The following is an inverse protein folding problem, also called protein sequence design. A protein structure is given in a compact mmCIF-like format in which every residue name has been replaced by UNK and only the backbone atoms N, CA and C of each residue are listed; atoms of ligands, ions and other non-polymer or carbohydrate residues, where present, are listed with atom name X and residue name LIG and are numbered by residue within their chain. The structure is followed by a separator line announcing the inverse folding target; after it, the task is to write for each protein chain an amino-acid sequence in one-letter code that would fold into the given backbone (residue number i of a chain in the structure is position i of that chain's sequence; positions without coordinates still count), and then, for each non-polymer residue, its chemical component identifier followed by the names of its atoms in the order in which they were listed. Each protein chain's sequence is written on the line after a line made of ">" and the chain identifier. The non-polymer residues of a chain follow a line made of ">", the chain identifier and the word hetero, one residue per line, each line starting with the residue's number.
data_IF_434931971619
#
_entry.id   IF_434931971619
#
_cell.length_a   1.000
_cell.length_b   1.000
_cell.length_c   1.000
_cell.angle_alpha   90.00
_cell.angle_beta   90.00
_cell.angle_gamma   90.00
#
_symmetry.space_group_name_H-M   'P 1'
#
loop_
_entity.id
_entity.type
_entity.pdbx_description
1 polymer ?
#
# COMPACT_ATOMS: atom_id res chain seq x y z
N UNK A 1 13.26 8.18 7.86
CA UNK A 1 13.98 9.26 7.34
C UNK A 1 12.87 9.46 9.20
N UNK A 2 13.35 9.94 10.48
CA UNK A 2 12.82 9.97 11.76
C UNK A 2 12.70 11.70 11.45
N UNK A 3 11.93 12.21 10.94
CA UNK A 3 11.38 13.85 11.23
C UNK A 3 10.75 14.14 12.41
N UNK A 4 11.70 14.47 13.37
CA UNK A 4 11.41 15.34 14.56
C UNK A 4 9.90 16.18 14.10
N UNK A 5 8.80 16.45 14.65
CA UNK A 5 8.50 17.31 14.57
C UNK A 5 9.03 18.83 15.17
N UNK A 6 9.40 19.73 14.07
CA UNK A 6 10.15 21.01 14.21
C UNK A 6 8.81 21.76 14.50
N UNK A 7 8.37 22.08 15.32
CA UNK A 7 7.41 23.62 15.85
C UNK A 7 7.98 24.63 15.63
N UNK A 8 7.67 25.20 14.19
CA UNK A 8 8.58 26.10 13.15
C UNK A 8 7.39 26.92 13.95
N UNK A 9 7.69 28.13 14.78
CA UNK A 9 6.49 29.00 14.72
C UNK A 9 6.93 29.74 13.58
N UNK A 10 5.89 30.01 12.76
CA UNK A 10 5.84 30.93 11.77
C UNK A 10 5.44 32.53 12.37
N UNK A 11 6.36 33.23 12.11
CA UNK A 11 6.07 35.11 12.55
C UNK A 11 5.61 35.61 10.94
N UNK A 12 4.56 35.67 11.30
CA UNK A 12 3.82 36.84 10.17
C UNK A 12 3.91 37.91 10.47
N UNK A 13 4.09 39.35 9.72
CA UNK A 13 4.11 40.67 9.82
C UNK A 13 2.56 40.89 10.07
N UNK A 14 1.29 40.44 9.99
CA UNK A 14 0.38 40.66 9.85
C UNK A 14 -0.36 39.34 10.15
N UNK A 15 -1.90 39.23 10.11
CA UNK A 15 -3.25 38.49 10.47
C UNK A 15 -3.08 37.85 8.56
N UNK A 16 -2.85 37.14 8.33
CA UNK A 16 -3.09 36.45 6.72
C UNK A 16 -4.05 35.70 7.07
N UNK A 17 -5.23 35.54 6.00
CA UNK A 17 -6.43 34.43 5.88
C UNK A 17 -5.46 33.42 5.63
N UNK A 18 -5.94 32.17 6.62
CA UNK A 18 -5.12 31.07 5.90
C UNK A 18 -6.27 30.31 5.74
N UNK A 19 -5.85 28.65 4.90
CA UNK A 19 -6.95 27.75 4.18
C UNK A 19 -6.01 26.64 4.47
N UNK A 20 -6.75 25.43 5.08
CA UNK A 20 -6.35 24.20 4.96
C UNK A 20 -6.77 23.76 3.81
N UNK A 21 -5.78 22.69 3.09
CA UNK A 21 -6.47 21.73 2.39
C UNK A 21 -7.27 20.80 3.00
N UNK A 22 -8.25 20.50 2.60
CA UNK A 22 -9.34 19.17 2.64
C UNK A 22 -10.09 18.53 1.64
N UNK A 23 -10.27 17.39 1.59
CA UNK A 23 -10.86 16.81 0.64
C UNK A 23 -12.16 16.50 0.98
N UNK A 24 -13.52 17.39 0.49
CA UNK A 24 -14.59 17.44 0.28
C UNK A 24 -15.48 15.95 0.43
N UNK A 25 -16.59 15.69 0.58
CA UNK A 25 -16.80 14.44 0.65
C UNK A 25 -17.17 13.78 -1.07
N UNK A 26 -17.58 15.01 -1.49
CA UNK A 26 -18.16 14.72 -2.99
C UNK A 26 -16.89 14.52 -3.97
N UNK A 27 -15.46 14.96 -3.25
CA UNK A 27 -14.50 14.69 -4.20
C UNK A 27 -13.63 13.04 -3.89
N UNK A 28 -14.16 12.60 -3.00
CA UNK A 28 -13.62 11.50 -2.67
C UNK A 28 -13.63 10.24 -3.64
N UNK A 29 -14.71 9.61 -4.71
CA UNK A 29 -14.79 9.46 -5.46
C UNK A 29 -13.52 9.76 -6.75
N UNK A 30 -13.27 10.58 -6.75
CA UNK A 30 -12.46 11.45 -7.64
C UNK A 30 -11.03 11.01 -7.21
N UNK A 31 -10.78 10.81 -6.06
CA UNK A 31 -9.69 10.67 -5.40
C UNK A 31 -9.58 9.07 -5.63
N UNK A 32 -10.46 8.49 -5.28
CA UNK A 32 -10.28 6.84 -5.59
C UNK A 32 -10.10 6.57 -7.05
N UNK A 33 -10.65 7.37 -8.06
CA UNK A 33 -10.46 6.49 -8.91
C UNK A 33 -9.17 7.16 -9.51
N UNK A 34 -8.34 8.32 -8.73
CA UNK A 34 -6.72 8.40 -9.16
C UNK A 34 -5.72 7.15 -8.67
N UNK A 35 -6.02 6.98 -7.53
CA UNK A 35 -5.87 6.07 -6.60
C UNK A 35 -5.40 4.45 -7.60
N UNK A 36 -6.97 4.34 -7.79
CA UNK A 36 -7.16 3.22 -9.35
C UNK A 36 -6.69 3.47 -10.22
N UNK A 37 -6.83 3.97 -10.75
CA UNK A 37 -6.66 4.46 -12.46
C UNK A 37 -5.59 5.23 -12.82
N UNK A 38 -4.58 6.01 -11.88
CA UNK A 38 -3.98 7.08 -12.34
C UNK A 38 -2.30 6.53 -11.22
N UNK A 39 -2.07 5.63 -10.35
CA UNK A 39 -1.54 5.60 -9.64
C UNK A 39 -0.26 4.61 -10.27
N UNK A 40 -0.23 4.23 -11.22
CA UNK A 40 0.52 3.22 -11.96
C UNK A 40 0.38 3.27 -13.54
N UNK A 41 1.45 3.48 -13.98
CA UNK A 41 1.78 3.58 -15.52
C UNK A 41 1.69 2.37 -16.30
N UNK A 42 2.69 1.71 -15.83
CA UNK A 42 2.12 -0.18 -16.00
C UNK A 42 1.42 -0.68 -14.83
N UNK A 43 0.29 -1.22 -15.05
CA UNK A 43 -0.50 -1.51 -14.28
C UNK A 43 -0.02 -3.69 -13.62
N UNK A 44 0.34 -4.22 -14.92
CA UNK A 44 0.43 -5.53 -14.95
C UNK A 44 1.68 -5.69 -14.22
N UNK A 45 2.75 -4.61 -14.48
CA UNK A 45 4.37 -4.67 -13.48
C UNK A 45 3.75 -4.64 -12.03
N UNK A 46 2.95 -3.47 -11.95
CA UNK A 46 2.23 -3.00 -10.21
C UNK A 46 2.20 -4.12 -9.43
N UNK A 47 1.26 -4.49 -10.08
CA UNK A 47 0.38 -5.81 -9.35
C UNK A 47 1.58 -6.66 -8.88
N UNK A 48 2.55 -7.47 -10.23
CA UNK A 48 3.43 -8.54 -9.58
C UNK A 48 4.73 -7.74 -8.63
N UNK A 49 4.69 -6.72 -8.93
CA UNK A 49 6.32 -5.91 -7.96
C UNK A 49 5.66 -5.96 -6.28
N UNK A 50 4.38 -4.72 -6.38
CA UNK A 50 4.19 -4.75 -4.84
C UNK A 50 3.36 -6.29 -3.83
N UNK A 51 2.78 -6.96 -4.86
CA UNK A 51 2.54 -8.23 -3.93
C UNK A 51 3.93 -8.82 -3.40
N UNK A 52 4.64 -9.26 -4.78
CA UNK A 52 6.03 -9.83 -4.36
C UNK A 52 6.61 -8.76 -3.37
N UNK A 53 6.77 -7.65 -3.22
CA UNK A 53 7.43 -7.08 -2.23
C UNK A 53 7.18 -7.37 -0.67
N UNK A 54 5.47 -6.98 -0.79
CA UNK A 54 4.69 -7.74 0.31
C UNK A 54 4.95 -9.06 0.93
N UNK A 55 5.05 -9.94 0.11
CA UNK A 55 5.61 -11.32 0.04
C UNK A 55 6.89 -11.39 0.90
N UNK A 56 7.92 -10.98 0.63
CA UNK A 56 8.95 -10.61 0.82
C UNK A 56 9.00 -9.57 2.30
N UNK A 57 8.83 -8.98 2.57
CA UNK A 57 8.53 -8.31 3.67
C UNK A 57 8.07 -8.86 5.10
N UNK A 58 7.40 -9.90 4.62
CA UNK A 58 6.13 -10.76 5.46
C UNK A 58 6.95 -11.53 5.78
N UNK A 59 8.10 -12.32 5.04
CA UNK A 59 9.27 -13.13 4.90
C UNK A 59 10.39 -12.69 6.37
N UNK A 60 10.51 -11.46 5.95
CA UNK A 60 11.73 -10.34 6.66
C UNK A 60 11.03 -10.43 8.12
N UNK A 61 9.59 -10.19 8.41
CA UNK A 61 9.28 -9.69 9.64
C UNK A 61 9.25 -11.05 10.45
N UNK A 62 9.30 -12.48 10.19
CA UNK A 62 9.50 -13.57 10.97
C UNK A 62 10.58 -13.39 10.55
N UNK A 63 11.46 -13.74 10.32
CA UNK A 63 13.25 -14.04 10.01
C UNK A 63 13.25 -14.73 8.80
N UNK A 64 12.31 -15.25 7.87
CA UNK A 64 12.52 -16.13 6.96
C UNK A 64 12.87 -15.76 5.65
N UNK A 65 14.61 -15.00 5.86
CA UNK A 65 15.37 -14.03 4.68
C UNK A 65 15.69 -15.47 3.58
N UNK A 66 16.13 -16.72 3.71
CA UNK A 66 16.16 -17.73 3.19
C UNK A 66 15.47 -18.47 2.22
N UNK A 67 13.93 -17.99 3.22
CA UNK A 67 12.67 -18.88 2.25
C UNK A 67 12.12 -18.23 0.84
N UNK A 68 12.32 -18.84 0.02
CA UNK A 68 11.73 -17.80 -1.40
C UNK A 68 10.00 -18.08 -1.13
N UNK A 69 9.58 -16.86 -1.70
CA UNK A 69 8.16 -16.84 -2.16
C UNK A 69 7.88 -17.62 -2.94
N UNK A 70 6.37 -17.89 -3.32
CA UNK A 70 6.20 -18.69 -3.88
C UNK A 70 5.10 -18.07 -5.06
N UNK A 71 5.38 -17.90 -6.19
CA UNK A 71 4.92 -17.25 -7.55
C UNK A 71 3.96 -18.07 -8.62
N UNK A 72 2.81 -18.12 -8.56
CA UNK A 72 2.53 -18.87 -9.80
C UNK A 72 2.23 -18.04 -10.86
N UNK A 73 1.91 -18.14 -11.55
CA UNK A 73 1.58 -17.59 -13.13
C UNK A 73 0.49 -17.91 -13.48
N UNK A 74 -0.38 -16.99 -14.24
CA UNK A 74 -1.53 -17.72 -15.19
C UNK A 74 -1.28 -18.24 -16.75
N UNK A 75 -2.24 -19.45 -16.69
CA UNK A 75 -1.96 -20.40 -17.64
C UNK A 75 -3.65 -20.00 -18.03
N UNK A 76 -3.70 -20.76 -19.24
CA UNK A 76 -5.12 -20.40 -20.35
C UNK A 76 -6.46 -21.53 -19.60
N UNK A 77 -5.56 -22.57 -18.69
CA UNK A 77 -6.28 -23.36 -18.00
C UNK A 77 -6.55 -22.58 -16.53
N UNK A 78 -5.87 -21.77 -15.82
CA UNK A 78 -6.07 -21.45 -14.41
C UNK A 78 -5.38 -19.76 -14.53
N UNK A 79 -6.48 -18.88 -14.95
CA UNK A 79 -6.32 -17.18 -15.70
C UNK A 79 -5.84 -16.69 -14.20
N UNK A 80 -5.34 -17.09 -12.65
CA UNK A 80 -5.04 -16.43 -11.91
C UNK A 80 -3.33 -16.40 -11.73
N UNK A 81 -3.29 -14.96 -11.59
CA UNK A 81 -2.03 -14.52 -10.59
C UNK A 81 -1.48 -14.99 -9.13
N UNK A 82 -0.83 -15.66 -8.79
CA UNK A 82 -0.76 -15.77 -6.97
C UNK A 82 0.73 -15.62 -6.57
N UNK A 83 0.38 -14.91 -5.39
CA UNK A 83 1.49 -14.22 -4.80
C UNK A 83 1.33 -15.32 -3.14
N UNK A 84 2.34 -16.22 -2.70
CA UNK A 84 1.85 -17.02 -1.45
C UNK A 84 3.59 -16.35 -0.56
N UNK A 85 3.16 -15.66 0.94
CA UNK A 85 4.03 -15.87 1.46
C UNK A 85 4.12 -17.30 2.63
N UNK A 86 5.03 -16.94 3.47
CA UNK A 86 5.07 -17.69 4.44
C UNK A 86 5.40 -16.88 6.04
N UNK A 87 4.93 -15.78 6.16
CA UNK A 87 4.78 -14.91 7.35
C UNK A 87 4.06 -15.32 7.73
N UNK A 88 3.80 -14.11 8.97
CA UNK A 88 2.68 -14.24 10.24
C UNK A 88 0.79 -14.51 9.53
N UNK A 89 0.98 -13.58 8.64
CA UNK A 89 -0.87 -13.41 7.73
C UNK A 89 -0.93 -12.01 8.68
N UNK A 90 -1.87 -11.71 8.37
CA UNK A 90 -3.23 -10.89 9.07
C UNK A 90 -4.24 -11.55 9.73
N UNK A 91 -4.56 -10.51 11.05
CA UNK A 91 -5.44 -10.67 11.48
C UNK A 91 -6.82 -9.92 10.93
N UNK A 92 -8.32 -10.62 11.78
CA UNK A 92 -9.38 -9.85 10.76
C UNK A 92 -9.35 -8.39 11.19
N UNK A 93 -8.90 -8.54 12.29
CA UNK A 93 -8.48 -6.60 12.54
C UNK A 93 -7.59 -5.77 11.57
N UNK A 94 -6.39 -6.20 11.60
CA UNK A 94 -5.23 -6.04 10.88
C UNK A 94 -5.62 -5.80 9.46
N UNK A 95 -6.52 -6.75 8.67
CA UNK A 95 -7.22 -6.62 7.29
C UNK A 95 -8.27 -5.25 7.45
N UNK A 96 -8.74 -5.44 8.57
CA UNK A 96 -10.43 -4.31 8.26
C UNK A 96 -9.84 -2.80 8.82
N UNK A 97 -8.81 -2.63 9.83
CA UNK A 97 -8.20 -1.19 10.16
C UNK A 97 -6.92 -0.78 9.20
N UNK A 98 -6.23 -2.21 8.85
CA UNK A 98 -4.60 -1.69 7.53
C UNK A 98 -5.12 -1.87 6.24
N UNK A 99 -5.13 -2.99 6.19
CA UNK A 99 -5.05 -3.14 4.90
C UNK A 99 -5.91 -2.65 3.94
N UNK A 100 -7.40 -2.87 4.53
CA UNK A 100 -8.84 -2.09 3.43
C UNK A 100 -8.85 -0.67 3.41
N UNK A 101 -7.85 -0.23 4.33
CA UNK A 101 -7.85 1.51 4.81
C UNK A 101 -6.62 1.96 3.32
N UNK A 102 -7.08 2.80 3.06
CA UNK A 102 -6.16 3.53 1.56
C UNK A 102 -5.21 4.72 2.74
N UNK A 103 -3.76 4.07 2.21
CA UNK A 103 -2.87 5.24 3.11
C UNK A 103 -2.30 4.44 4.48
N UNK A 104 -3.08 3.72 5.12
CA UNK A 104 -2.47 3.29 6.35
C UNK A 104 -1.17 1.96 5.99
N UNK A 105 -0.30 2.04 6.95
CA UNK A 105 0.92 0.99 6.82
C UNK A 105 1.02 0.61 7.92
N UNK A 106 1.58 -0.34 8.59
CA UNK A 106 2.20 -1.04 9.68
C UNK A 106 3.93 -0.72 9.72
N UNK A 107 4.12 -0.51 8.39
CA UNK A 107 5.46 -0.32 7.89
C UNK A 107 6.61 0.73 7.85
N UNK A 108 5.69 1.79 9.02
CA UNK A 108 6.06 3.22 8.60
C UNK A 108 7.59 3.60 9.62
N UNK A 109 8.70 3.55 8.84
CA UNK A 109 9.76 4.06 10.01
C UNK A 109 10.26 3.01 9.73
N UNK A 110 10.69 1.77 9.50
CA UNK A 110 11.90 0.54 8.68
C UNK A 110 12.38 1.07 7.95
N UNK A 111 13.65 0.64 7.90
CA UNK A 111 14.12 0.42 6.49
C UNK A 111 14.54 -0.70 6.06
N UNK A 112 13.88 -1.91 7.12
CA UNK A 112 14.35 -3.41 6.07
C UNK A 112 12.96 -3.32 5.72
N UNK A 113 12.43 -3.13 5.47
CA UNK A 113 11.25 -3.42 4.67
C UNK A 113 10.73 -2.57 3.12
N UNK A 114 10.32 -3.25 2.33
CA UNK A 114 10.25 -2.50 0.84
C UNK A 114 8.88 -1.31 0.54
N UNK A 115 8.05 -2.00 1.46
CA UNK A 115 6.48 -1.26 0.86
C UNK A 115 6.48 -0.27 2.57
N UNK A 116 5.78 0.80 2.37
CA UNK A 116 5.69 1.90 3.21
C UNK A 116 4.72 2.46 3.24
N UNK A 117 4.04 3.14 2.17
CA UNK A 117 2.81 4.07 1.52
C UNK A 117 1.13 3.74 1.80
N UNK A 118 1.09 2.15 2.30
CA UNK A 118 -0.22 1.55 2.29
C UNK A 118 -0.43 1.47 0.79
N UNK A 119 -0.78 1.73 -0.07
CA UNK A 119 -1.41 1.92 -1.28
C UNK A 119 -0.76 0.30 -2.07
N UNK A 120 0.00 -0.29 -2.28
CA UNK A 120 0.67 -1.13 -3.06
C UNK A 120 0.04 -2.33 -2.73
N UNK A 121 -0.35 -2.56 -2.06
CA UNK A 121 -1.97 -3.43 -1.39
C UNK A 121 -3.33 -4.02 -2.34
N UNK A 122 -3.22 -2.67 -2.83
CA UNK A 122 -4.27 -2.44 -3.76
C UNK A 122 -4.18 -2.56 -5.05
N UNK A 123 -2.41 -2.46 -5.89
CA UNK A 123 -2.75 -2.66 -6.77
C UNK A 123 -3.40 -3.33 -7.89
N UNK A 124 -4.09 -4.38 -7.34
CA UNK A 124 -5.12 -5.32 -7.74
C UNK A 124 -6.50 -4.41 -8.61
N UNK A 125 -6.93 -3.54 -7.79
CA UNK A 125 -7.97 -2.34 -8.25
C UNK A 125 -7.09 -1.62 -9.61
N UNK A 126 -6.24 -1.69 -9.90
CA UNK A 126 -5.36 -0.63 -11.53
C UNK A 126 -5.87 -1.89 -12.07
N UNK A 127 -5.69 -3.29 -12.47
CA UNK A 127 -5.83 -4.40 -13.07
C UNK A 127 -7.37 -4.50 -13.08
N UNK A 128 -7.85 -5.06 -12.37
CA UNK A 128 -9.20 -5.60 -12.10
C UNK A 128 -10.50 -4.97 -11.14
N UNK A 129 -11.34 -5.33 -11.56
CA UNK A 129 -12.67 -5.57 -10.34
C UNK A 129 -12.29 -5.66 -9.00
N UNK A 130 -11.66 -6.82 -8.82
CA UNK A 130 -11.61 -8.02 -7.15
C UNK A 130 -10.37 -8.46 -7.65
N UNK A 131 -10.11 -9.03 -5.98
CA UNK A 131 -9.02 -9.92 -6.22
C UNK A 131 -9.70 -11.03 -4.66
N UNK A 132 -8.78 -12.06 -4.09
CA UNK A 132 -8.88 -12.79 -3.19
C UNK A 132 -7.90 -12.73 -2.42
N UNK A 133 -7.62 -12.22 -1.09
CA UNK A 133 -6.75 -13.19 0.02
C UNK A 133 -6.86 -14.32 0.74
N UNK A 134 -6.22 -15.00 0.66
CA UNK A 134 -6.32 -16.40 1.05
C UNK A 134 -5.44 -16.43 2.75
#
# INVERSE_FOLDING_TARGET
>A
MITTSRQTTLKQSDDFKSFQFGIKESGLSHIFNVLRNQLYSDKVLAVIREYSCNAVDAHIEVGKTDVPIKVTLPTQLTPEFKVRDYGRGLTEKEIAEIYAMYGESTKRGSNEQIGQLGLGCKSAFAYGDNFIIN
#
